data_IF_699221897733
#
_entry.id   IF_699221897733
#
_cell.length_a   1.000
_cell.length_b   1.000
_cell.length_c   1.000
_cell.angle_alpha   90.00
_cell.angle_beta   90.00
_cell.angle_gamma   90.00
#
_symmetry.space_group_name_H-M   'P 1'
#
loop_
_entity.id
_entity.type
_entity.pdbx_description
1 polymer ?
#
# COMPACT_ATOMS: atom_id res chain seq x y z
N UNK A 1 15.84 -8.47 -18.71
CA UNK A 1 15.55 -7.26 -18.34
C UNK A 1 15.14 -7.39 -17.14
N UNK A 2 15.68 -7.07 -16.15
CA UNK A 2 15.38 -6.55 -15.10
C UNK A 2 14.59 -5.23 -14.64
N UNK A 3 13.29 -5.79 -14.79
CA UNK A 3 11.86 -4.45 -14.69
C UNK A 3 11.84 -4.44 -13.03
N UNK A 4 12.98 -3.31 -12.56
CA UNK A 4 12.72 -2.38 -11.31
C UNK A 4 11.51 -2.34 -11.16
N UNK A 5 10.85 -3.45 -10.41
CA UNK A 5 9.06 -3.28 -10.29
C UNK A 5 8.81 -1.77 -9.30
N UNK A 6 8.79 -0.40 -9.66
CA UNK A 6 8.85 0.44 -9.24
C UNK A 6 7.14 0.45 -8.56
N UNK A 7 7.55 -0.01 -7.56
CA UNK A 7 6.11 -0.12 -6.51
C UNK A 7 6.20 1.01 -5.95
N UNK A 8 4.81 2.19 -6.38
CA UNK A 8 4.77 3.34 -6.28
C UNK A 8 4.45 3.09 -4.25
N UNK A 9 4.93 4.07 -3.55
CA UNK A 9 4.73 3.16 -2.21
C UNK A 9 2.98 4.63 -1.87
N UNK A 10 2.50 4.38 -1.44
CA UNK A 10 1.10 4.92 -1.28
C UNK A 10 1.08 5.06 0.09
N UNK A 11 0.86 7.30 0.20
CA UNK A 11 0.82 7.05 2.16
C UNK A 11 -0.49 7.11 2.44
N UNK A 12 -1.07 6.79 3.53
CA UNK A 12 -2.16 6.94 4.43
C UNK A 12 -2.97 8.58 3.61
N UNK A 13 -4.23 8.22 3.64
CA UNK A 13 -4.94 9.14 3.43
C UNK A 13 -5.17 9.66 2.07
N UNK A 14 -4.15 8.54 1.42
CA UNK A 14 -4.36 8.69 -0.63
C UNK A 14 -5.63 7.43 -1.29
N UNK A 15 -5.87 7.76 -2.05
CA UNK A 15 -6.28 6.69 -3.13
C UNK A 15 -5.85 5.67 -3.53
N UNK A 16 -6.26 4.48 -3.48
CA UNK A 16 -5.93 3.51 -3.74
C UNK A 16 -5.93 3.26 -5.37
N UNK A 17 -4.89 3.06 -6.04
CA UNK A 17 -4.57 2.96 -7.72
C UNK A 17 -5.20 1.95 -7.92
N UNK A 18 -4.36 0.71 -7.77
CA UNK A 18 -4.82 -0.70 -7.87
C UNK A 18 -5.40 -1.66 -6.57
N UNK A 19 -6.48 -2.40 -7.02
CA UNK A 19 -6.86 -3.38 -6.38
C UNK A 19 -5.80 -4.02 -5.84
N UNK A 20 -5.62 -4.81 -4.79
CA UNK A 20 -4.86 -5.74 -4.07
C UNK A 20 -4.28 -5.70 -3.15
N UNK A 21 -3.31 -6.98 -2.39
CA UNK A 21 -2.76 -6.57 -0.84
C UNK A 21 -1.54 -5.51 -1.08
N UNK A 22 -1.90 -4.58 0.38
CA UNK A 22 -0.33 -4.00 0.72
C UNK A 22 -0.39 -4.14 1.68
N UNK A 23 1.15 -3.91 1.80
CA UNK A 23 1.81 -4.50 2.74
C UNK A 23 2.30 -2.60 3.45
N UNK A 24 2.49 -2.71 4.91
CA UNK A 24 3.29 -1.11 5.81
C UNK A 24 4.21 -1.50 5.14
N UNK A 25 5.07 0.25 5.13
CA UNK A 25 6.38 -0.03 5.26
C UNK A 25 7.12 0.42 6.36
N UNK A 26 7.83 -0.52 7.15
CA UNK A 26 8.36 -0.51 8.67
C UNK A 26 8.80 -1.63 9.23
N UNK A 27 8.87 -1.29 10.52
CA UNK A 27 9.91 -2.30 11.23
C UNK A 27 8.60 -3.29 11.25
N UNK A 28 7.55 -2.99 11.33
CA UNK A 28 6.06 -3.80 11.94
C UNK A 28 5.31 -4.19 10.52
N UNK A 29 5.82 -5.40 10.00
CA UNK A 29 4.46 -5.65 8.47
C UNK A 29 3.32 -5.51 9.02
N UNK A 30 2.43 -4.82 8.46
CA UNK A 30 1.03 -5.22 8.11
C UNK A 30 0.42 -5.46 7.12
N UNK A 31 -0.58 -5.88 6.87
CA UNK A 31 -0.96 -6.66 5.28
C UNK A 31 -2.50 -5.67 5.30
N UNK A 32 -2.77 -5.44 4.30
CA UNK A 32 -4.25 -4.89 3.97
C UNK A 32 -4.75 -5.26 3.01
N UNK A 33 -6.14 -4.97 2.42
CA UNK A 33 -6.63 -5.72 1.44
C UNK A 33 -7.09 -4.13 0.77
N UNK A 34 -6.90 -3.92 -0.20
CA UNK A 34 -7.64 -2.51 -0.78
C UNK A 34 -7.87 -2.53 -2.35
N UNK A 35 -9.21 -1.98 -2.61
CA UNK A 35 -10.10 -1.74 -3.71
C UNK A 35 -9.48 -0.03 -4.27
N UNK A 36 -9.29 -0.52 -5.86
CA UNK A 36 -8.83 0.92 -6.30
C UNK A 36 -10.08 1.86 -6.12
N UNK A 37 -9.58 3.13 -5.86
CA UNK A 37 -10.64 4.22 -5.20
C UNK A 37 -10.75 4.02 -3.46
N UNK A 38 -10.10 2.95 -2.61
CA UNK A 38 -10.23 2.74 -1.29
C UNK A 38 -9.32 3.96 -1.09
N UNK A 39 -9.39 4.56 0.35
CA UNK A 39 -8.38 5.33 1.06
C UNK A 39 -7.56 4.50 1.47
N UNK A 40 -6.09 4.53 1.37
CA UNK A 40 -5.02 4.15 2.42
C UNK A 40 -5.60 4.40 3.81
N UNK A 41 -5.26 3.50 4.87
CA UNK A 41 -5.53 3.39 5.86
C UNK A 41 -4.52 4.18 6.64
N UNK A 42 -4.48 4.48 8.23
CA UNK A 42 -3.72 4.99 8.69
C UNK A 42 -3.53 3.48 9.92
N UNK A 43 -1.89 3.53 10.04
CA UNK A 43 -1.97 2.50 11.28
C UNK A 43 -1.75 3.16 12.42
N UNK A 44 -2.06 2.70 13.55
CA UNK A 44 -2.53 3.47 15.26
C UNK A 44 -2.93 4.81 15.12
N UNK A 45 -3.46 5.51 14.41
CA UNK A 45 -3.70 6.85 14.19
C UNK A 45 -2.45 7.53 13.27
N UNK A 46 -1.41 7.05 12.77
CA UNK A 46 -0.19 7.42 12.68
C UNK A 46 -0.07 7.15 10.47
N UNK A 47 -0.05 8.40 9.93
CA UNK A 47 0.61 8.12 8.05
C UNK A 47 1.64 7.15 8.46
N UNK A 48 1.27 6.63 7.37
CA UNK A 48 2.19 5.16 7.13
C UNK A 48 2.40 5.07 5.47
N UNK A 49 3.44 4.42 5.22
CA UNK A 49 3.52 3.88 3.49
C UNK A 49 2.58 2.32 3.82
N UNK A 50 2.54 2.74 2.15
CA UNK A 50 1.73 1.30 1.64
C UNK A 50 2.28 1.08 0.23
N UNK A 51 2.87 -0.20 0.40
CA UNK A 51 3.43 -0.61 -0.93
C UNK A 51 2.86 -1.95 -1.58
N UNK A 52 2.42 -2.07 -2.91
CA UNK A 52 1.79 -3.16 -3.48
C UNK A 52 2.32 -4.31 -3.47
N UNK A 53 2.11 -5.39 -2.56
CA UNK A 53 2.67 -6.50 -2.82
C UNK A 53 1.94 -7.30 -3.93
N UNK A 54 0.92 -7.49 -3.71
CA UNK A 54 -0.02 -8.62 -4.82
C UNK A 54 -1.31 -7.62 -5.50
N UNK A 55 -1.17 -7.63 -6.61
CA UNK A 55 -2.69 -7.27 -7.42
C UNK A 55 -3.44 -8.42 -7.34
N UNK A 56 -4.75 -7.67 -6.80
CA UNK A 56 -5.82 -8.67 -7.22
C UNK A 56 -6.53 -8.30 -8.30
#
# INVERSE_FOLDING_TARGET
MNDGKKTSALESGKLCTVSGEYEKVGSITTIVFLSRGDVMPEYCGKKVKWILVRKG
#
